data_IF_457797167212
#
_entry.id   IF_457797167212
#
_cell.length_a   1.000
_cell.length_b   1.000
_cell.length_c   1.000
_cell.angle_alpha   90.00
_cell.angle_beta   90.00
_cell.angle_gamma   90.00
#
_symmetry.space_group_name_H-M   'P 1'
#
loop_
_entity.id
_entity.type
_entity.pdbx_description
1 polymer ?
#
# COMPACT_ATOMS: atom_id res chain seq x y z
N UNK A 1 -12.48 -2.95 -8.67
CA UNK A 1 -11.12 -2.34 -8.57
C UNK A 1 -11.15 -2.29 -6.76
N UNK A 2 -10.30 -3.43 -6.55
CA UNK A 2 -9.43 -4.21 -5.31
C UNK A 2 -8.26 -3.73 -5.13
N UNK A 3 -8.51 -2.66 -4.21
CA UNK A 3 -6.96 -1.73 -3.51
C UNK A 3 -7.11 -2.58 -2.02
N UNK A 4 -5.97 -3.18 -1.71
CA UNK A 4 -5.76 -4.15 -0.18
C UNK A 4 -4.33 -3.18 0.08
N UNK A 5 -4.20 -2.73 1.78
CA UNK A 5 -2.62 -2.84 1.84
C UNK A 5 -2.58 -3.38 3.32
N UNK A 6 -1.75 -4.09 3.40
CA UNK A 6 -0.87 -4.82 4.57
C UNK A 6 -0.11 -3.83 5.04
N UNK A 7 -0.84 -3.85 6.17
CA UNK A 7 -0.03 -2.56 7.62
C UNK A 7 -0.13 -3.31 8.60
N UNK A 8 0.94 -2.08 9.50
CA UNK A 8 0.71 -2.41 10.71
C UNK A 8 0.09 -0.74 11.59
N UNK A 9 -0.27 -0.55 12.47
CA UNK A 9 -1.24 0.53 12.50
C UNK A 9 -0.09 1.70 13.03
N UNK A 10 0.88 1.48 13.86
CA UNK A 10 1.79 2.16 14.43
C UNK A 10 3.09 2.04 13.19
N UNK A 11 3.02 2.03 11.85
CA UNK A 11 4.26 2.21 11.17
C UNK A 11 3.92 3.16 10.35
N UNK A 12 5.42 4.33 10.42
CA UNK A 12 5.36 5.18 9.42
C UNK A 12 5.55 5.07 8.39
N UNK A 13 5.72 4.26 7.71
CA UNK A 13 6.04 3.87 5.77
C UNK A 13 4.17 3.79 5.52
N UNK A 14 3.44 2.85 6.65
CA UNK A 14 2.33 2.60 5.85
C UNK A 14 1.01 3.42 5.78
N UNK A 15 1.64 5.02 7.31
CA UNK A 15 1.09 6.02 7.52
C UNK A 15 1.28 6.94 6.11
N UNK A 16 2.41 7.13 5.17
CA UNK A 16 3.09 7.65 4.51
C UNK A 16 2.62 6.94 3.52
N UNK A 17 2.29 5.65 3.01
CA UNK A 17 1.17 5.16 1.89
C UNK A 17 -0.61 5.28 2.01
N UNK A 18 -1.14 5.21 3.17
CA UNK A 18 -1.99 5.78 3.15
C UNK A 18 -2.39 7.28 2.91
N UNK A 19 -1.41 8.31 3.63
CA UNK A 19 -1.99 8.97 3.08
C UNK A 19 -1.59 9.19 1.40
N UNK A 20 -1.30 8.86 0.70
CA UNK A 20 -1.01 9.15 -0.58
C UNK A 20 -2.42 8.51 -1.46
N UNK A 21 -2.50 7.27 -0.72
CA UNK A 21 -4.31 6.74 -0.95
C UNK A 21 -5.26 7.73 -0.83
N UNK A 22 -5.24 8.25 0.18
CA UNK A 22 -6.22 9.47 0.47
C UNK A 22 -6.35 10.53 -0.50
N UNK A 23 -4.84 11.33 -0.54
CA UNK A 23 -4.77 12.17 -1.48
C UNK A 23 -5.07 11.78 -2.85
N UNK A 24 -5.57 10.49 -3.39
CA UNK A 24 -5.76 10.33 -4.85
C UNK A 24 -7.18 10.04 -3.97
N UNK A 25 -7.99 10.40 -3.20
CA UNK A 25 -9.23 9.61 -2.97
C UNK A 25 -9.53 8.07 -3.52
N UNK A 26 -8.84 7.39 -3.67
CA UNK A 26 -8.37 5.85 -3.70
C UNK A 26 -9.82 4.87 -2.69
N UNK A 27 -10.02 4.30 -2.94
CA UNK A 27 -11.43 3.40 -2.16
C UNK A 27 -10.05 2.25 -1.60
N UNK A 28 -9.81 2.01 -0.65
CA UNK A 28 -8.72 0.95 -0.19
C UNK A 28 -9.12 0.18 1.10
N UNK A 29 -8.93 -1.25 1.03
CA UNK A 29 -9.19 -2.43 2.52
C UNK A 29 -7.99 -1.97 3.17
N UNK A 30 -8.15 -1.79 4.67
CA UNK A 30 -6.82 -2.02 5.49
C UNK A 30 -6.63 -3.17 6.10
N UNK A 31 -5.30 -3.91 5.78
CA UNK A 31 -5.60 -5.29 6.62
C UNK A 31 -4.61 -5.09 7.50
N UNK A 32 -4.49 -5.19 8.96
CA UNK A 32 -3.90 -4.92 10.18
C UNK A 32 -3.17 -6.26 10.52
N UNK A 33 -1.45 -6.35 10.01
CA UNK A 33 -1.19 -7.48 10.63
C UNK A 33 -0.22 -7.63 11.47
N UNK A 34 -0.10 -8.82 12.48
CA UNK A 34 0.38 -8.89 13.94
C UNK A 34 1.66 -9.10 13.41
N UNK A 35 2.98 -7.70 13.82
CA UNK A 35 4.11 -7.93 13.38
C UNK A 35 5.00 -9.07 13.74
N UNK A 36 5.04 -10.06 14.67
CA UNK A 36 5.34 -10.97 15.27
C UNK A 36 4.90 -12.68 14.42
N UNK A 37 4.10 -12.37 13.78
CA UNK A 37 2.93 -13.33 12.99
C UNK A 37 2.62 -12.56 11.45
N UNK A 38 3.33 -12.32 10.86
CA UNK A 38 3.49 -11.88 9.48
C UNK A 38 2.28 -12.76 8.84
N UNK A 39 1.67 -12.52 7.80
CA UNK A 39 1.44 -13.67 6.47
C UNK A 39 2.22 -13.95 5.73
N UNK A 40 1.89 -14.93 4.90
CA UNK A 40 2.82 -15.14 3.73
C UNK A 40 2.96 -14.73 2.44
N UNK A 41 2.06 -14.12 2.08
CA UNK A 41 2.03 -12.45 1.26
C UNK A 41 2.79 -11.78 1.68
N UNK A 42 2.98 -10.99 2.95
CA UNK A 42 4.44 -10.10 3.32
C UNK A 42 5.74 -11.13 3.46
N UNK A 43 5.75 -12.15 3.63
CA UNK A 43 6.75 -13.27 4.00
C UNK A 43 7.61 -13.07 2.89
N UNK A 44 6.52 -13.85 1.76
CA UNK A 44 7.25 -14.20 0.87
C UNK A 44 7.38 -12.90 -0.25
N UNK A 45 7.68 -11.68 -0.23
CA UNK A 45 7.19 -10.71 -1.45
C UNK A 45 8.82 -9.59 -0.66
N UNK A 46 8.45 -9.04 0.56
CA UNK A 46 9.89 -8.20 0.89
C UNK A 46 9.74 -8.51 2.41
N UNK A 47 8.90 -9.45 3.00
CA UNK A 47 9.00 -9.60 5.02
C UNK A 47 8.48 -8.66 5.30
N UNK A 48 8.11 -7.31 4.73
CA UNK A 48 8.01 -6.04 5.42
C UNK A 48 6.82 -5.34 4.92
N UNK A 49 6.47 -4.79 5.92
CA UNK A 49 4.87 -3.74 5.28
C UNK A 49 5.63 -2.48 4.78
N UNK A 50 4.89 -1.45 4.38
CA UNK A 50 3.38 -1.78 3.40
C UNK A 50 3.67 -2.72 2.30
N UNK A 51 2.53 -3.29 2.43
CA UNK A 51 2.72 -4.39 0.98
C UNK A 51 0.91 -3.63 0.08
N UNK A 52 1.27 -3.51 -1.07
CA UNK A 52 0.08 -3.12 -1.40
C UNK A 52 -0.52 -4.12 -2.29
N UNK A 53 -1.77 -4.19 -2.56
CA UNK A 53 -2.27 -5.23 -3.54
C UNK A 53 -3.36 -4.59 -4.50
N UNK A 54 -2.84 -4.66 -5.46
CA UNK A 54 -4.08 -3.82 -6.84
C UNK A 54 -4.67 -4.60 -7.81
N UNK A 55 -5.82 -5.12 -7.72
CA UNK A 55 -6.24 -6.25 -8.49
C UNK A 55 -5.64 -7.14 -8.62
N UNK A 56 -4.89 -7.75 -7.44
CA UNK A 56 -4.30 -9.14 -7.65
C UNK A 56 -2.66 -9.05 -7.82
N UNK A 57 -2.28 -7.87 -8.16
CA UNK A 57 -1.00 -7.34 -8.36
C UNK A 57 -0.29 -6.87 -7.00
N UNK A 58 0.50 -7.53 -6.35
CA UNK A 58 1.65 -7.31 -5.10
C UNK A 58 2.77 -6.51 -5.45
N UNK A 59 2.47 -5.31 -4.42
CA UNK A 59 3.62 -4.46 -4.98
C UNK A 59 4.46 -4.36 -3.15
N UNK A 60 5.14 -4.56 -3.21
CA UNK A 60 6.24 -4.26 -1.96
C UNK A 60 6.34 -3.18 -1.47
N UNK A 61 7.30 -2.24 -0.56
CA UNK A 61 8.27 -1.59 -0.33
C UNK A 61 7.11 -0.16 -0.83
N UNK A 62 7.17 0.73 0.17
CA UNK A 62 6.73 1.92 0.34
C UNK A 62 7.50 3.10 -0.74
N UNK A 63 8.49 2.77 -1.11
CA UNK A 63 8.90 3.63 -2.24
C UNK A 63 7.73 3.06 -3.22
N UNK A 64 8.31 2.53 -3.66
CA UNK A 64 7.70 1.00 -5.19
C UNK A 64 6.19 1.77 -4.83
N UNK A 65 5.41 1.51 -3.83
CA UNK A 65 4.00 1.65 -3.71
C UNK A 65 3.36 2.91 -4.10
N UNK A 66 4.28 4.37 -3.46
CA UNK A 66 3.71 5.36 -3.87
C UNK A 66 4.29 5.95 -5.54
N UNK A 67 5.74 4.80 -5.88
CA UNK A 67 5.90 5.61 -7.22
C UNK A 67 4.85 5.03 -8.34
N UNK A 68 4.55 3.92 -7.61
CA UNK A 68 3.22 3.28 -8.49
C UNK A 68 1.53 3.88 -8.92
N UNK A 69 1.46 4.30 -7.64
CA UNK A 69 0.08 5.16 -7.28
C UNK A 69 0.06 6.58 -7.73
N UNK A 70 1.75 7.22 -8.25
CA UNK A 70 1.83 8.17 -8.83
C UNK A 70 1.39 8.39 -10.31
N UNK A 71 1.83 7.06 -10.67
CA UNK A 71 2.14 6.60 -12.41
C UNK A 71 0.61 6.01 -12.48
N UNK A 72 0.50 5.27 -11.79
CA UNK A 72 -1.32 4.47 -12.20
C UNK A 72 -2.24 5.39 -12.02
N UNK A 73 -2.43 6.22 -10.80
CA UNK A 73 -3.82 7.06 -10.25
C UNK A 73 -3.39 8.69 -10.56
N UNK A 74 -2.19 9.21 -11.14
CA UNK A 74 -1.92 10.49 -10.77
C UNK A 74 -2.87 10.97 -12.26
N UNK A 75 -3.80 10.99 -12.27
CA UNK A 75 -4.32 12.04 -13.35
C UNK A 75 -3.85 13.33 -12.88
N UNK A 76 -3.39 14.16 -13.91
CA UNK A 76 -2.89 15.46 -14.18
C UNK A 76 -4.09 16.20 -13.69
N UNK A 77 -4.27 17.12 -12.82
CA UNK A 77 -4.98 18.70 -12.65
C UNK A 77 -4.22 18.90 -13.35
N UNK A 78 -4.60 19.61 -14.40
CA UNK A 78 -4.14 21.10 -15.70
C UNK A 78 -5.33 21.18 -14.78
N UNK A 79 -4.05 22.58 -14.57
CA UNK A 79 -4.23 24.10 -14.28
C UNK A 79 -4.19 24.85 -15.79
#
# INVERSE_FOLDING_TARGET
MTLTIYQIPNCPFCKKVRRKLDELKLEYETIDIDPISRPDIVMENSGTVPVLIDDGKIIPDSTRILEYLGKKYKHYEEE
#
